data_IF_603042263546
#
_entry.id   IF_603042263546
#
_cell.length_a   1.000
_cell.length_b   1.000
_cell.length_c   1.000
_cell.angle_alpha   90.00
_cell.angle_beta   90.00
_cell.angle_gamma   90.00
#
_symmetry.space_group_name_H-M   'P 1'
#
loop_
_entity.id
_entity.type
_entity.pdbx_description
1 polymer ?
#
# COMPACT_ATOMS: atom_id res chain seq x y z
N UNK A 1 -11.61 13.67 0.04
CA UNK A 1 -10.24 13.64 -0.21
C UNK A 1 -10.24 14.23 -1.66
N UNK A 2 -9.53 15.85 -1.82
CA UNK A 2 -9.09 16.49 -2.60
C UNK A 2 -7.76 16.91 -2.62
N UNK A 3 -7.37 16.04 -4.11
CA UNK A 3 -6.08 16.58 -4.68
C UNK A 3 -5.35 15.61 -4.95
N UNK A 4 -4.64 14.65 -6.48
CA UNK A 4 -3.66 14.27 -6.30
C UNK A 4 -2.38 14.58 -6.63
N UNK A 5 -1.84 14.52 -5.40
CA UNK A 5 -0.49 15.01 -5.15
C UNK A 5 0.77 14.70 -6.08
N UNK A 6 0.34 13.92 -6.53
CA UNK A 6 1.23 13.38 -7.44
C UNK A 6 1.32 14.12 -9.34
N UNK A 7 -0.07 14.85 -9.09
CA UNK A 7 -0.29 15.34 -10.92
C UNK A 7 -0.38 14.67 -11.56
N UNK A 8 -0.32 13.19 -11.46
CA UNK A 8 -0.52 12.33 -12.48
C UNK A 8 -1.83 11.11 -12.79
N UNK A 9 -3.04 12.20 -13.54
CA UNK A 9 -4.45 11.27 -13.07
C UNK A 9 -4.46 9.98 -13.64
N UNK A 10 -3.61 9.78 -14.23
CA UNK A 10 -4.05 7.92 -14.68
C UNK A 10 -2.80 7.12 -13.74
N UNK A 11 -2.31 7.66 -12.86
CA UNK A 11 -1.29 6.56 -12.05
C UNK A 11 -2.28 6.95 -10.76
N UNK A 12 -2.50 5.47 -10.25
CA UNK A 12 -2.86 5.25 -8.84
C UNK A 12 -1.86 5.51 -7.64
N UNK A 13 -2.14 6.23 -7.13
CA UNK A 13 -0.77 6.39 -5.93
C UNK A 13 -1.27 6.15 -4.52
N UNK A 14 -0.63 5.94 -3.29
CA UNK A 14 -0.68 5.56 -1.94
C UNK A 14 0.38 5.96 -1.58
N UNK A 15 -0.28 6.86 -0.47
CA UNK A 15 0.63 7.69 0.36
C UNK A 15 0.00 7.15 1.87
N UNK A 16 1.32 6.54 2.40
CA UNK A 16 1.78 6.29 3.98
C UNK A 16 1.99 6.87 4.96
N UNK A 17 1.12 7.88 5.83
CA UNK A 17 1.98 8.81 6.79
C UNK A 17 2.69 8.30 7.47
N UNK A 18 3.65 9.48 8.08
CA UNK A 18 4.92 8.39 8.58
C UNK A 18 4.38 7.24 10.14
N UNK A 19 5.29 6.70 10.43
CA UNK A 19 4.22 6.10 11.71
C UNK A 19 3.19 5.41 12.08
N UNK A 20 2.51 4.88 10.45
CA UNK A 20 1.44 4.28 10.27
C UNK A 20 1.54 2.56 9.94
N UNK A 21 2.01 1.80 10.83
CA UNK A 21 1.79 0.10 10.61
C UNK A 21 1.09 0.35 9.18
N UNK A 22 1.35 -0.32 8.04
CA UNK A 22 0.44 -0.19 6.90
C UNK A 22 0.89 -2.18 6.44
N UNK A 23 0.58 -2.72 5.45
CA UNK A 23 0.58 -3.45 4.41
C UNK A 23 0.54 -3.12 2.85
N UNK A 24 0.74 -4.22 2.20
CA UNK A 24 0.57 -3.66 0.97
C UNK A 24 0.85 -4.93 -0.07
N UNK A 25 -0.56 -5.09 -1.54
CA UNK A 25 0.38 -6.83 -1.86
C UNK A 25 -0.89 -6.94 -2.86
N UNK A 26 -0.68 -7.69 -3.71
CA UNK A 26 -1.86 -8.48 -4.44
C UNK A 26 -3.24 -9.05 -3.85
N UNK A 27 -4.45 -8.90 -4.69
CA UNK A 27 -5.65 -9.98 -4.47
C UNK A 27 -5.13 -11.41 -4.51
N UNK A 28 -6.19 -11.82 -3.77
CA UNK A 28 -5.63 -13.46 -4.07
C UNK A 28 -5.47 -14.31 -5.26
N UNK A 29 -6.32 -13.56 -6.01
CA UNK A 29 -5.80 -14.33 -7.60
C UNK A 29 -5.07 -13.25 -8.56
N UNK A 30 -4.56 -12.00 -7.99
CA UNK A 30 -4.14 -11.14 -9.04
C UNK A 30 -2.23 -10.89 -8.58
N UNK A 31 -1.86 -10.57 -9.99
CA UNK A 31 -0.35 -9.95 -9.67
C UNK A 31 -0.51 -8.72 -9.70
N UNK A 32 0.75 -8.31 -8.39
CA UNK A 32 0.53 -6.79 -8.16
C UNK A 32 1.87 -6.14 -8.51
N UNK A 33 2.05 -5.43 -9.21
CA UNK A 33 3.35 -4.49 -8.66
C UNK A 33 3.54 -2.77 -8.64
N UNK A 34 4.46 -2.45 -7.72
CA UNK A 34 4.24 -0.93 -7.29
C UNK A 34 6.01 -0.29 -7.39
N UNK A 35 5.81 1.24 -7.77
CA UNK A 35 7.50 1.25 -7.43
C UNK A 35 7.17 2.19 -6.04
N UNK A 36 7.99 1.85 -4.75
CA UNK A 36 7.79 2.01 -3.29
C UNK A 36 9.33 3.51 -3.48
N UNK A 37 8.43 4.12 -2.41
CA UNK A 37 9.90 5.75 -2.83
C UNK A 37 9.43 5.95 -1.23
N UNK A 38 10.36 6.07 -0.33
CA UNK A 38 10.44 6.36 0.89
C UNK A 38 10.89 8.19 1.07
N UNK A 39 10.43 8.93 1.18
CA UNK A 39 10.43 9.95 0.94
C UNK A 39 10.82 10.79 2.70
N UNK A 40 11.45 10.73 3.10
CA UNK A 40 11.96 10.83 4.60
C UNK A 40 13.75 9.95 4.73
N UNK A 41 14.40 10.62 3.51
CA UNK A 41 15.93 10.24 3.32
C UNK A 41 16.65 10.35 4.54
N UNK A 42 16.42 11.34 5.58
CA UNK A 42 16.92 11.29 7.05
C UNK A 42 16.90 10.51 8.09
N UNK A 43 15.56 9.97 7.55
CA UNK A 43 14.85 9.20 8.89
C UNK A 43 15.11 7.52 7.86
N UNK A 44 16.11 6.67 8.32
CA UNK A 44 16.71 5.82 7.89
C UNK A 44 15.73 4.51 8.77
N UNK A 45 15.60 3.43 7.85
CA UNK A 45 15.35 2.33 9.08
C UNK A 45 13.89 2.07 8.43
N UNK A 46 13.48 0.55 8.62
CA UNK A 46 12.06 0.53 8.45
C UNK A 46 11.74 -0.62 10.05
N UNK A 47 10.89 -0.48 10.25
CA UNK A 47 10.45 -1.27 11.75
C UNK A 47 9.14 -2.15 10.94
N UNK A 48 9.44 -3.37 10.95
CA UNK A 48 8.95 -4.91 10.62
C UNK A 48 8.49 -5.40 11.95
N UNK A 49 6.56 -5.55 11.56
CA UNK A 49 6.33 -5.98 12.50
C UNK A 49 5.79 -7.91 11.92
N UNK A 50 4.79 -8.38 12.55
CA UNK A 50 4.30 -9.39 12.11
C UNK A 50 3.67 -10.00 10.77
N UNK A 51 3.73 -10.48 10.51
CA UNK A 51 2.95 -11.02 9.17
C UNK A 51 1.55 -11.11 9.68
N UNK A 52 0.86 -10.41 8.07
CA UNK A 52 -0.60 -11.08 8.69
C UNK A 52 -1.07 -12.15 8.42
N UNK A 53 -2.22 -12.45 9.19
CA UNK A 53 -2.66 -13.86 9.04
C UNK A 53 -3.30 -13.94 8.05
N UNK A 54 -3.10 -15.23 7.68
CA UNK A 54 -4.11 -16.16 6.10
C UNK A 54 -6.11 -16.01 6.46
N UNK A 55 -6.20 -15.76 7.55
CA UNK A 55 -7.50 -15.01 8.26
C UNK A 55 -7.49 -13.94 7.90
N UNK A 56 -6.74 -12.94 8.21
CA UNK A 56 -6.87 -11.29 8.01
C UNK A 56 -7.06 -11.35 6.58
N UNK A 57 -6.08 -11.81 5.76
CA UNK A 57 -5.73 -11.99 4.67
C UNK A 57 -7.44 -12.50 3.92
N UNK A 58 -7.73 -13.26 4.19
CA UNK A 58 -9.25 -13.68 3.83
C UNK A 58 -10.79 -12.72 3.96
N UNK A 59 -10.26 -12.01 4.65
CA UNK A 59 -11.12 -11.13 5.27
C UNK A 59 -11.41 -9.80 4.44
N UNK A 60 -10.33 -9.07 3.67
CA UNK A 60 -10.56 -8.11 2.66
C UNK A 60 -11.13 -8.20 1.43
N UNK A 61 -11.87 -7.19 1.39
CA UNK A 61 -12.91 -7.11 0.35
C UNK A 61 -12.29 -7.38 -1.03
N UNK A 62 -12.84 -8.41 -1.96
CA UNK A 62 -12.55 -8.61 -2.86
C UNK A 62 -12.56 -7.27 -4.03
N UNK A 63 -11.62 -7.35 -4.89
CA UNK A 63 -12.14 -6.08 -6.18
C UNK A 63 -13.12 -6.45 -6.87
N UNK A 64 -13.59 -5.35 -6.95
CA UNK A 64 -14.63 -5.05 -8.09
C UNK A 64 -14.46 -5.62 -9.08
N UNK A 65 -15.25 -6.48 -9.76
CA UNK A 65 -14.46 -7.11 -10.83
C UNK A 65 -15.75 -6.81 -12.23
N UNK A 66 -15.04 -5.58 -12.50
CA UNK A 66 -16.07 -4.67 -13.89
C UNK A 66 -16.41 -5.68 -14.86
#
# INVERSE_FOLDING_TARGET
>A
MSGNVAGAPELHYVVFEPGVKHWHGGSADTEFAHIADNTNPEQTGLQWFERITDEEYARLPAEDRE
#
